data_IF_163609375392
#
_entry.id   IF_163609375392
#
_cell.length_a   1.000
_cell.length_b   1.000
_cell.length_c   1.000
_cell.angle_alpha   90.00
_cell.angle_beta   90.00
_cell.angle_gamma   90.00
#
_symmetry.space_group_name_H-M   'P 1'
#
loop_
_entity.id
_entity.type
_entity.pdbx_description
1 polymer ?
#
# COMPACT_ATOMS: atom_id res chain seq x y z
N UNK A 1 -30.18 0.32 0.34
CA UNK A 1 -29.68 -0.75 -0.24
C UNK A 1 -28.89 -0.50 -1.56
N UNK A 2 -27.89 0.11 -1.72
CA UNK A 2 -27.55 0.30 -3.06
C UNK A 2 -27.16 -1.16 -3.85
N UNK A 3 -28.63 -1.53 -5.07
CA UNK A 3 -28.27 -2.45 -5.82
C UNK A 3 -27.17 -2.26 -7.23
N UNK A 4 -25.95 -3.21 -6.48
CA UNK A 4 -24.73 -2.47 -7.55
C UNK A 4 -25.47 -3.62 -8.83
N UNK A 5 -26.15 -3.26 -9.78
CA UNK A 5 -26.68 -4.02 -10.86
C UNK A 5 -24.93 -4.52 -11.62
N UNK A 6 -25.42 -5.76 -11.97
CA UNK A 6 -24.25 -6.55 -12.17
C UNK A 6 -23.62 -6.63 -13.50
N UNK A 7 -22.64 -5.75 -13.89
CA UNK A 7 -22.59 -5.37 -15.26
C UNK A 7 -22.02 -7.00 -15.83
N UNK A 8 -23.19 -7.36 -16.17
CA UNK A 8 -23.32 -8.96 -17.02
C UNK A 8 -22.48 -9.09 -18.33
N UNK A 9 -22.07 -7.89 -18.91
CA UNK A 9 -21.55 -8.25 -19.85
C UNK A 9 -20.07 -8.85 -19.96
N UNK A 10 -19.26 -8.45 -18.89
CA UNK A 10 -17.24 -8.68 -18.34
C UNK A 10 -17.71 -10.91 -18.58
N UNK A 11 -19.00 -11.21 -18.37
CA UNK A 11 -18.73 -12.64 -18.48
C UNK A 11 -19.60 -13.38 -19.20
N UNK A 12 -20.29 -13.30 -20.30
CA UNK A 12 -21.26 -13.45 -21.06
C UNK A 12 -20.65 -14.54 -21.72
N UNK A 13 -19.65 -14.72 -21.95
CA UNK A 13 -19.15 -16.15 -23.09
C UNK A 13 -18.04 -16.79 -22.27
N UNK A 14 -18.14 -17.63 -22.12
CA UNK A 14 -17.47 -18.84 -20.89
C UNK A 14 -17.84 -19.95 -20.14
N UNK A 15 -17.28 -21.01 -19.59
CA UNK A 15 -17.63 -21.61 -18.37
C UNK A 15 -17.96 -21.19 -17.17
N UNK A 16 -19.34 -21.21 -16.87
CA UNK A 16 -19.78 -20.77 -14.86
C UNK A 16 -18.65 -21.07 -14.80
N UNK A 17 -18.05 -19.80 -13.78
CA UNK A 17 -16.94 -19.98 -12.52
C UNK A 17 -17.23 -20.88 -11.83
N UNK A 18 -16.32 -22.25 -11.31
CA UNK A 18 -16.70 -23.15 -10.84
C UNK A 18 -16.88 -22.14 -8.82
N UNK A 19 -15.89 -21.07 -8.45
CA UNK A 19 -15.90 -20.66 -7.03
C UNK A 19 -16.41 -19.17 -7.22
N UNK A 20 -17.48 -18.72 -6.68
CA UNK A 20 -17.82 -17.29 -6.96
C UNK A 20 -16.76 -16.18 -6.65
N UNK A 21 -17.06 -15.23 -7.09
CA UNK A 21 -16.09 -14.01 -7.04
C UNK A 21 -16.02 -13.36 -6.03
N UNK A 22 -16.67 -13.58 -4.74
CA UNK A 22 -17.48 -13.24 -3.60
C UNK A 22 -16.51 -14.29 -2.98
N UNK A 23 -16.16 -15.67 -2.93
CA UNK A 23 -15.42 -16.04 -2.07
C UNK A 23 -13.92 -16.24 -2.68
N UNK A 24 -13.74 -16.50 -4.07
CA UNK A 24 -12.34 -15.58 -4.02
C UNK A 24 -11.68 -14.78 -3.47
N UNK A 25 -12.28 -13.83 -3.69
CA UNK A 25 -11.87 -12.16 -2.10
C UNK A 25 -12.32 -12.56 -1.43
N UNK A 26 -13.14 -13.17 -0.88
CA UNK A 26 -13.08 -13.12 0.69
C UNK A 26 -11.50 -14.47 0.93
N UNK A 27 -11.53 -15.56 0.47
CA UNK A 27 -10.55 -16.30 0.63
C UNK A 27 -9.21 -15.40 0.57
N UNK A 28 -8.82 -14.63 -0.60
CA UNK A 28 -7.99 -14.35 -0.60
C UNK A 28 -7.57 -12.95 0.43
N UNK A 29 -8.39 -12.11 0.85
CA UNK A 29 -8.74 -11.46 2.23
C UNK A 29 -8.59 -12.12 3.70
N UNK A 30 -9.54 -13.26 3.81
CA UNK A 30 -9.06 -13.37 4.82
C UNK A 30 -7.65 -14.33 5.14
N UNK A 31 -6.85 -14.85 4.20
CA UNK A 31 -4.87 -15.37 3.88
C UNK A 31 -4.42 -14.28 4.15
N UNK A 32 -4.88 -12.85 3.97
CA UNK A 32 -4.03 -11.52 4.28
C UNK A 32 -4.37 -11.33 5.93
N UNK A 33 -5.76 -11.44 6.34
CA UNK A 33 -5.69 -11.32 7.51
C UNK A 33 -5.52 -11.87 8.88
N UNK A 34 -5.63 -13.09 8.79
CA UNK A 34 -4.94 -14.28 9.67
C UNK A 34 -3.84 -14.42 8.93
N UNK A 35 -2.89 -13.80 8.20
CA UNK A 35 -1.29 -14.24 8.08
C UNK A 35 -1.48 -15.55 7.84
N UNK A 36 -2.24 -16.01 6.82
CA UNK A 36 -1.61 -17.29 5.87
C UNK A 36 -0.59 -17.08 5.07
N UNK A 37 0.64 -17.57 5.28
CA UNK A 37 1.55 -17.46 4.60
C UNK A 37 1.44 -18.02 2.73
N UNK A 38 0.80 -19.05 2.43
CA UNK A 38 0.67 -19.35 1.32
C UNK A 38 -1.08 -19.50 0.82
N UNK A 39 -1.07 -19.82 -0.70
CA UNK A 39 -2.42 -19.80 -1.11
C UNK A 39 -2.37 -21.41 -0.93
N UNK A 40 -1.65 -22.38 -1.21
CA UNK A 40 -1.64 -24.04 -0.78
C UNK A 40 -2.73 -23.66 0.71
N UNK A 41 -2.19 -23.58 1.72
CA UNK A 41 -2.60 -23.73 3.14
C UNK A 41 -4.10 -23.18 2.81
N UNK A 42 -4.81 -22.01 2.28
CA UNK A 42 -6.01 -21.60 2.27
C UNK A 42 -7.03 -22.63 1.35
N UNK A 43 -6.24 -22.86 0.63
CA UNK A 43 -6.92 -24.00 -0.18
C UNK A 43 -6.93 -25.99 0.46
N UNK A 44 -6.62 -25.85 1.23
CA UNK A 44 -6.01 -27.25 2.17
C UNK A 44 -7.21 -27.19 3.58
N UNK A 45 -7.14 -25.87 3.54
CA UNK A 45 -8.35 -25.51 4.95
C UNK A 45 -9.79 -25.06 4.34
N UNK A 46 -10.05 -24.75 3.65
CA UNK A 46 -11.46 -24.28 2.69
C UNK A 46 -12.01 -25.26 1.36
N UNK A 47 -10.62 -25.79 1.26
CA UNK A 47 -11.54 -26.81 0.11
C UNK A 47 -12.37 -26.85 -1.29
N UNK A 48 -12.03 -25.36 -1.20
CA UNK A 48 -13.32 -24.99 -2.50
C UNK A 48 -13.49 -25.76 -3.37
N UNK A 49 -14.70 -25.22 -4.42
CA UNK A 49 -15.15 -27.05 -4.95
C UNK A 49 -14.69 -26.18 -6.67
N UNK A 50 -12.98 -25.76 -6.54
CA UNK A 50 -12.25 -25.94 -7.99
C UNK A 50 -11.13 -26.58 -7.15
N UNK A 51 -10.11 -26.02 -9.02
CA UNK A 51 -8.87 -27.04 -8.61
C UNK A 51 -7.52 -25.87 -7.96
N UNK A 52 -6.71 -26.32 -7.28
CA UNK A 52 -5.80 -25.11 -6.51
C UNK A 52 -5.31 -24.49 -8.01
N UNK A 53 -4.91 -24.79 -8.89
CA UNK A 53 -4.72 -24.07 -10.33
C UNK A 53 -5.62 -22.74 -10.56
N UNK A 54 -7.03 -23.33 -10.04
CA UNK A 54 -8.09 -22.44 -10.60
C UNK A 54 -8.00 -21.01 -9.89
N UNK A 55 -7.98 -21.50 -8.27
CA UNK A 55 -8.04 -21.04 -7.36
C UNK A 55 -7.04 -19.30 -7.17
N UNK A 56 -5.75 -20.41 -7.51
CA UNK A 56 -4.41 -19.34 -7.96
C UNK A 56 -4.89 -18.40 -8.67
N UNK A 57 -4.91 -18.91 -10.04
CA UNK A 57 -5.38 -17.82 -10.95
C UNK A 57 -6.25 -17.35 -11.06
N UNK A 58 -7.38 -17.21 -10.49
CA UNK A 58 -8.68 -16.58 -9.90
C UNK A 58 -8.64 -15.09 -9.02
N UNK A 59 -7.65 -15.35 -7.83
CA UNK A 59 -7.09 -14.80 -6.87
C UNK A 59 -6.29 -13.52 -8.01
N UNK A 60 -5.81 -14.07 -8.50
CA UNK A 60 -4.84 -12.89 -9.23
C UNK A 60 -5.27 -12.25 -10.19
N UNK A 61 -6.46 -12.71 -10.98
CA UNK A 61 -7.60 -12.02 -12.25
C UNK A 61 -7.91 -11.17 -11.42
N UNK A 62 -8.80 -11.25 -10.44
CA UNK A 62 -9.71 -10.75 -9.63
C UNK A 62 -8.94 -9.79 -8.93
N UNK A 63 -8.14 -9.31 -8.45
CA UNK A 63 -6.75 -8.63 -7.97
C UNK A 63 -7.01 -7.12 -8.38
N UNK A 64 -7.50 -6.87 -9.32
CA UNK A 64 -7.80 -5.88 -10.18
C UNK A 64 -9.41 -5.37 -9.60
N UNK A 65 -10.59 -5.98 -9.21
CA UNK A 65 -11.64 -5.54 -9.05
C UNK A 65 -11.09 -5.37 -7.17
N UNK A 66 -10.56 -5.97 -6.42
CA UNK A 66 -9.87 -5.63 -5.40
C UNK A 66 -9.16 -4.22 -5.30
N UNK A 67 -8.19 -4.32 -6.46
CA UNK A 67 -7.62 -3.04 -6.25
C UNK A 67 -9.08 -1.34 -6.42
N UNK A 68 -9.71 -2.10 -7.37
CA UNK A 68 -10.93 -0.94 -7.80
C UNK A 68 -11.93 -0.75 -6.30
N UNK A 69 -12.00 -1.83 -5.54
CA UNK A 69 -12.53 -2.18 -4.39
C UNK A 69 -11.71 -0.96 -3.13
N UNK A 70 -10.32 -0.94 -2.93
CA UNK A 70 -9.20 -0.47 -2.45
C UNK A 70 -9.05 1.12 -2.84
N UNK A 71 -9.35 1.40 -4.32
CA UNK A 71 -9.47 3.22 -4.44
C UNK A 71 -11.27 3.88 -4.36
N UNK A 72 -11.82 3.05 -3.85
CA UNK A 72 -12.82 3.31 -3.69
C UNK A 72 -13.28 3.87 -2.09
N UNK A 73 -12.68 2.88 -1.32
CA UNK A 73 -12.50 2.94 0.04
C UNK A 73 -11.33 4.10 0.64
N UNK A 74 -10.22 4.38 -0.29
CA UNK A 74 -9.53 5.07 0.13
C UNK A 74 -9.83 6.57 0.02
N UNK A 75 -10.86 6.99 -1.25
CA UNK A 75 -11.76 8.07 -1.53
C UNK A 75 -13.06 8.04 -0.78
N UNK A 76 -13.52 7.17 -0.23
CA UNK A 76 -14.38 7.42 1.01
C UNK A 76 -13.79 7.89 2.47
N UNK A 77 -12.63 7.79 2.61
CA UNK A 77 -11.88 7.77 3.90
C UNK A 77 -11.28 9.30 3.54
N UNK A 78 -10.92 9.74 2.33
CA UNK A 78 -10.35 11.34 2.39
C UNK A 78 -11.78 11.94 2.51
N UNK A 79 -12.95 11.87 2.00
CA UNK A 79 -13.93 12.28 2.73
C UNK A 79 -14.15 12.86 3.91
N UNK A 80 -13.96 12.30 4.93
CA UNK A 80 -13.96 11.93 6.65
C UNK A 80 -12.54 12.10 6.79
N UNK A 81 -11.59 12.57 6.12
CA UNK A 81 -10.23 12.91 6.68
C UNK A 81 -9.60 13.81 7.97
N UNK A 82 -9.11 13.16 8.70
CA UNK A 82 -8.94 14.14 9.57
C UNK A 82 -7.69 15.25 9.12
N UNK A 83 -7.73 16.98 9.72
CA UNK A 83 -6.62 17.81 8.99
C UNK A 83 -5.26 17.23 8.96
N UNK A 84 -4.96 16.43 10.29
CA UNK A 84 -3.78 15.80 10.39
C UNK A 84 -3.25 14.46 9.76
N UNK A 85 -2.31 14.54 8.62
CA UNK A 85 -2.25 13.38 8.03
C UNK A 85 -0.43 13.01 7.83
N UNK A 86 -0.01 11.97 8.07
CA UNK A 86 0.78 11.44 8.01
C UNK A 86 0.98 11.05 6.49
N UNK A 87 3.02 10.89 6.24
CA UNK A 87 3.35 10.71 4.29
C UNK A 87 4.22 10.05 4.45
N UNK A 88 4.66 9.16 4.33
CA UNK A 88 5.79 8.63 4.60
C UNK A 88 6.03 7.16 3.67
N UNK A 89 7.14 6.67 3.25
CA UNK A 89 7.51 5.80 2.45
C UNK A 89 8.21 4.58 3.28
N UNK A 90 7.92 3.64 2.68
CA UNK A 90 8.42 1.80 3.08
C UNK A 90 8.92 1.14 2.03
N UNK A 91 9.90 0.33 2.18
CA UNK A 91 10.46 -0.80 1.36
C UNK A 91 9.82 -2.19 1.20
N UNK A 92 9.30 -2.47 0.08
CA UNK A 92 8.68 -3.69 -0.21
C UNK A 92 9.79 -4.62 -1.33
N UNK A 93 10.88 -5.57 -0.29
CA UNK A 93 11.89 -6.35 -1.13
C UNK A 93 10.99 -7.78 -1.65
N UNK A 94 11.14 -7.63 -2.70
CA UNK A 94 10.64 -8.78 -3.65
C UNK A 94 11.53 -10.09 -3.38
N UNK A 95 12.72 -10.22 -3.38
CA UNK A 95 13.75 -10.86 -2.82
C UNK A 95 14.90 -10.51 -1.67
N UNK A 96 15.35 -11.84 -1.64
CA UNK A 96 16.79 -10.94 -0.39
C UNK A 96 17.76 -10.77 -1.33
N UNK A 97 18.81 -10.42 -0.85
CA UNK A 97 20.05 -8.89 -1.92
C UNK A 97 20.92 -10.15 -3.01
N UNK A 98 21.19 -11.23 -1.91
CA UNK A 98 21.78 -12.62 -3.29
C UNK A 98 21.20 -12.73 -4.11
N UNK A 99 19.95 -12.92 -4.27
CA UNK A 99 18.78 -13.65 -5.24
C UNK A 99 18.59 -12.72 -6.54
N UNK A 100 18.81 -11.04 -6.06
CA UNK A 100 18.47 -9.94 -7.30
C UNK A 100 18.87 -10.18 -8.00
N UNK A 101 19.98 -10.50 -8.35
CA UNK A 101 20.20 -10.77 -9.99
C UNK A 101 19.62 -12.10 -10.95
N UNK A 102 19.55 -12.70 -10.41
CA UNK A 102 18.04 -14.20 -10.85
C UNK A 102 17.01 -13.72 -10.33
N UNK A 103 16.51 -12.53 -10.09
CA UNK A 103 15.22 -12.45 -9.89
C UNK A 103 14.29 -12.10 -11.10
N UNK A 104 13.56 -12.75 -11.79
CA UNK A 104 12.77 -12.73 -13.22
C UNK A 104 11.89 -12.09 -12.83
N UNK A 105 11.05 -12.29 -11.47
CA UNK A 105 9.57 -12.48 -11.60
C UNK A 105 8.72 -10.62 -11.73
N UNK A 106 9.91 -9.81 -10.89
CA UNK A 106 9.66 -8.57 -11.11
C UNK A 106 10.59 -7.71 -11.56
N UNK A 107 11.72 -8.21 -12.60
CA UNK A 107 12.94 -7.58 -13.35
C UNK A 107 12.29 -6.08 -13.69
N UNK A 108 11.12 -5.95 -14.17
CA UNK A 108 10.89 -4.92 -15.06
C UNK A 108 10.19 -3.51 -14.44
N UNK A 109 9.92 -4.40 -12.94
CA UNK A 109 9.36 -3.25 -11.95
C UNK A 109 10.35 -3.01 -11.05
N UNK A 110 11.44 -3.82 -10.17
CA UNK A 110 11.61 -3.21 -9.32
C UNK A 110 12.97 -2.72 -9.26
N UNK A 111 13.70 -2.15 -8.35
CA UNK A 111 14.95 -1.72 -8.48
C UNK A 111 15.72 -1.62 -7.25
N UNK A 112 17.02 -1.25 -7.56
CA UNK A 112 17.57 -1.38 -6.35
C UNK A 112 17.71 0.15 -4.96
N UNK A 113 17.15 0.13 -4.15
CA UNK A 113 16.92 1.21 -3.37
C UNK A 113 17.70 0.96 -1.86
N UNK A 114 17.89 1.94 -1.51
CA UNK A 114 18.49 2.40 -0.13
C UNK A 114 17.59 2.55 1.39
N UNK A 115 17.54 2.27 2.16
CA UNK A 115 17.28 2.63 3.47
C UNK A 115 18.19 2.61 4.79
N UNK A 116 17.71 3.35 5.62
CA UNK A 116 18.34 3.19 7.01
C UNK A 116 18.68 1.87 7.30
N UNK A 117 18.18 1.02 6.66
CA UNK A 117 18.24 -0.67 7.40
C UNK A 117 19.34 -0.88 6.07
N UNK A 118 19.87 -0.78 5.21
CA UNK A 118 20.20 -0.42 4.32
C UNK A 118 20.18 -0.44 2.31
N UNK A 119 20.49 -1.81 1.80
CA UNK A 119 20.54 -2.26 0.25
C UNK A 119 18.76 -3.18 0.47
N UNK A 120 18.18 -2.94 -0.32
CA UNK A 120 16.92 -3.82 -0.82
C UNK A 120 17.27 -3.65 -2.69
N UNK A 121 16.52 -4.69 -3.03
CA UNK A 121 15.89 -4.96 -4.13
C UNK A 121 14.57 -5.35 -4.37
N UNK A 122 13.93 -4.30 -4.93
CA UNK A 122 12.44 -4.26 -4.80
C UNK A 122 11.45 -3.45 -5.01
N UNK A 123 10.61 -2.73 -4.02
CA UNK A 123 9.43 -1.33 -4.61
C UNK A 123 9.48 -0.89 -3.24
N UNK A 124 9.03 0.27 -3.47
CA UNK A 124 8.80 1.45 -2.22
C UNK A 124 6.93 1.48 -2.44
N UNK A 125 6.63 1.25 -0.97
CA UNK A 125 5.59 1.93 -0.82
C UNK A 125 4.92 3.34 -0.50
N UNK A 126 4.30 4.25 -1.20
CA UNK A 126 4.43 5.57 -0.49
C UNK A 126 2.73 5.50 0.37
N UNK A 127 2.39 5.76 1.35
CA UNK A 127 1.33 6.03 1.50
C UNK A 127 0.85 7.12 2.82
N UNK A 128 -0.37 8.10 2.44
CA UNK A 128 -0.73 8.98 3.33
C UNK A 128 -1.78 8.66 4.24
N UNK A 129 -2.17 8.82 5.31
CA UNK A 129 -2.75 8.34 6.26
C UNK A 129 -3.35 9.50 7.00
N UNK A 130 -4.06 9.27 7.97
CA UNK A 130 -5.07 10.56 9.10
C UNK A 130 -4.61 10.23 10.08
N UNK A 131 -4.19 10.65 11.03
CA UNK A 131 -4.41 10.74 12.54
C UNK A 131 -4.95 9.41 12.95
N UNK A 132 -5.97 8.51 12.69
CA UNK A 132 -6.40 7.53 12.58
C UNK A 132 -6.33 6.38 11.91
N UNK A 133 -5.12 6.52 11.21
CA UNK A 133 -4.03 5.11 10.77
C UNK A 133 -5.37 4.88 9.07
N UNK A 134 -6.17 5.45 9.06
CA UNK A 134 -7.27 5.59 8.01
C UNK A 134 -6.32 5.70 6.49
N UNK A 135 -6.16 5.02 5.61
CA UNK A 135 -5.26 5.14 4.23
C UNK A 135 -5.92 6.36 3.24
N UNK A 136 -5.63 7.33 2.99
CA UNK A 136 -6.10 8.17 2.40
C UNK A 136 -4.93 8.58 0.70
N UNK A 137 -4.22 8.12 0.51
CA UNK A 137 -3.58 7.83 -0.78
C UNK A 137 -2.57 6.82 -0.90
N UNK A 138 -2.08 6.27 -1.77
CA UNK A 138 -0.87 5.36 -1.77
C UNK A 138 -0.24 5.13 -3.71
N UNK A 139 0.65 5.13 -3.35
CA UNK A 139 1.36 4.59 -4.38
C UNK A 139 2.72 3.69 -4.26
N UNK A 140 2.68 2.83 -5.65
CA UNK A 140 3.67 2.09 -5.96
C UNK A 140 4.79 2.31 -6.62
N UNK A 141 6.42 2.60 -6.14
CA UNK A 141 7.12 3.20 -7.33
C UNK A 141 8.48 2.02 -7.13
N UNK A 142 9.15 2.14 -8.26
CA UNK A 142 10.27 1.05 -8.19
C UNK A 142 11.62 1.58 -6.88
N UNK A 143 12.30 0.82 -6.22
CA UNK A 143 12.80 1.12 -4.79
C UNK A 143 13.95 2.17 -4.91
N UNK A 144 14.54 2.36 -6.11
CA UNK A 144 15.29 3.77 -5.92
C UNK A 144 14.63 5.01 -6.25
N UNK A 145 13.16 5.24 -6.39
CA UNK A 145 12.52 6.32 -6.79
C UNK A 145 12.68 7.05 -5.15
N UNK A 146 13.02 8.54 -5.42
CA UNK A 146 13.35 9.83 -4.27
C UNK A 146 11.62 9.63 -4.07
N UNK A 147 11.86 10.06 -2.25
CA UNK A 147 10.50 9.93 -2.14
C UNK A 147 9.69 11.58 -2.32
N UNK A 148 10.77 12.98 -2.47
CA UNK A 148 10.34 14.01 -2.20
C UNK A 148 9.17 14.35 -3.39
N UNK A 149 9.92 13.55 -4.90
CA UNK A 149 9.23 13.15 -6.18
C UNK A 149 8.53 13.03 -6.31
N UNK A 150 7.32 12.03 -4.97
CA UNK A 150 6.11 11.22 -5.38
C UNK A 150 5.60 11.77 -4.06
N UNK A 151 5.69 13.20 -3.46
CA UNK A 151 5.51 13.46 -2.48
C UNK A 151 3.63 14.64 -2.95
N UNK A 152 4.14 15.48 -4.15
CA UNK A 152 2.88 16.14 -4.75
C UNK A 152 2.26 15.96 -5.28
N UNK A 153 2.33 14.68 -6.14
CA UNK A 153 1.48 13.76 -6.99
C UNK A 153 0.70 12.98 -5.83
N UNK A 154 0.98 12.01 -4.78
CA UNK A 154 0.89 11.26 -3.81
C UNK A 154 -0.65 12.36 -3.17
N UNK A 155 0.05 13.41 -2.67
CA UNK A 155 -1.19 14.24 -1.99
C UNK A 155 -1.95 15.17 -2.82
N UNK A 156 -2.10 15.32 -3.95
CA UNK A 156 -2.43 16.18 -4.90
C UNK A 156 -4.37 17.08 -4.26
N UNK A 157 -5.02 15.40 -4.12
CA UNK A 157 -6.11 15.93 -3.74
C UNK A 157 -6.67 15.68 -1.98
N UNK A 158 -5.75 16.35 -1.47
CA UNK A 158 -5.57 16.44 0.29
C UNK A 158 -5.14 17.87 0.67
N UNK A 159 -6.07 17.98 1.42
CA UNK A 159 -5.74 19.72 2.41
C UNK A 159 -5.03 19.23 3.75
N UNK A 160 -4.90 19.72 4.90
CA UNK A 160 -4.21 19.51 5.76
C UNK A 160 -3.14 19.99 5.80
N UNK A 161 -2.76 19.45 7.56
CA UNK A 161 -1.18 19.34 8.02
C UNK A 161 -0.52 17.92 7.24
N UNK A 162 0.57 17.90 6.91
CA UNK A 162 1.23 16.79 6.40
C UNK A 162 2.27 16.27 7.61
N UNK A 163 2.39 16.09 8.19
CA UNK A 163 3.51 15.22 9.01
C UNK A 163 4.28 14.20 8.04
N UNK A 164 6.10 14.56 7.86
CA UNK A 164 6.43 14.05 6.95
C UNK A 164 7.79 14.09 7.83
N UNK A 165 9.05 12.67 7.68
CA UNK A 165 10.78 12.48 8.12
C UNK A 165 11.41 14.16 7.71
N UNK A 166 11.74 14.07 8.21
CA UNK A 166 13.34 15.13 7.68
C UNK A 166 13.72 14.87 6.47
N UNK A 167 14.23 13.89 5.86
CA UNK A 167 14.05 13.35 4.69
C UNK A 167 13.27 14.32 3.45
N UNK A 168 12.15 14.67 3.84
CA UNK A 168 11.33 15.48 3.00
C UNK A 168 11.51 16.86 3.16
N UNK A 169 12.55 17.16 4.00
CA UNK A 169 12.79 18.78 4.36
C UNK A 169 13.77 19.08 2.72
N UNK A 170 12.83 20.06 1.89
CA UNK A 170 13.16 20.74 0.63
C UNK A 170 12.76 22.26 0.82
N UNK A 171 13.40 23.49 0.26
CA UNK A 171 12.76 24.52 -0.04
C UNK A 171 12.17 24.75 -1.63
N UNK A 172 12.07 23.77 -2.15
CA UNK A 172 11.28 23.65 -3.32
C UNK A 172 10.44 23.25 -3.40
N UNK A 173 10.01 21.71 -2.16
CA UNK A 173 9.26 20.89 -2.15
C UNK A 173 7.93 22.29 -1.56
N UNK A 174 8.30 22.47 -0.09
CA UNK A 174 7.78 23.22 0.51
C UNK A 174 7.14 24.67 -0.24
N UNK A 175 7.64 24.90 -0.98
CA UNK A 175 7.35 26.29 -2.21
C UNK A 175 6.18 25.31 -3.06
N UNK A 176 6.63 24.32 -3.77
CA UNK A 176 5.90 23.71 -4.40
C UNK A 176 3.93 23.43 -3.42
N UNK A 177 4.42 22.89 -2.64
CA UNK A 177 2.77 22.09 -1.89
C UNK A 177 2.57 23.06 -0.95
N UNK A 178 3.19 24.00 -0.04
CA UNK A 178 2.64 24.54 0.46
C UNK A 178 0.98 25.32 0.06
N UNK A 179 0.25 26.16 0.67
CA UNK A 179 -0.49 26.92 0.34
C UNK A 179 -1.54 26.92 1.01
N UNK A 180 -2.68 27.92 1.02
CA UNK A 180 -3.48 28.59 1.92
C UNK A 180 -4.67 27.32 2.67
N UNK A 181 -4.88 26.42 2.02
CA UNK A 181 -4.59 25.01 2.65
C UNK A 181 -4.30 23.56 2.95
N UNK A 182 -3.25 23.62 3.00
CA UNK A 182 -2.28 22.94 2.84
C UNK A 182 -0.85 23.11 3.23
N UNK A 183 -0.13 22.14 4.35
CA UNK A 183 1.37 22.61 4.94
C UNK A 183 2.27 21.29 5.21
N UNK A 184 3.45 21.21 4.90
CA UNK A 184 4.43 20.50 5.53
C UNK A 184 4.79 20.79 6.21
N UNK A 185 4.89 19.41 7.35
CA UNK A 185 5.25 19.99 8.57
C UNK A 185 6.09 18.83 8.99
N UNK A 186 7.70 18.92 9.04
CA UNK A 186 8.89 17.90 9.05
C UNK A 186 9.46 18.30 9.93
N UNK A 187 9.90 17.35 10.86
CA UNK A 187 11.20 17.72 11.83
C UNK A 187 12.32 18.18 11.31
N UNK A 188 12.96 19.36 11.78
CA UNK A 188 14.18 20.27 11.29
C UNK A 188 15.26 18.85 11.73
N UNK A 189 15.88 18.93 10.31
CA UNK A 189 17.43 18.49 10.96
C UNK A 189 18.48 19.22 11.85
N UNK A 190 19.44 18.41 12.84
CA UNK A 190 20.26 18.57 13.75
C UNK A 190 20.94 19.88 13.42
N UNK A 191 21.09 20.35 11.91
CA UNK A 191 22.27 21.56 11.97
C UNK A 191 21.04 22.77 10.96
N UNK A 192 19.67 22.46 11.25
CA UNK A 192 18.77 23.68 10.61
C UNK A 192 18.13 24.45 11.83
N UNK A 193 18.47 25.46 11.71
CA UNK A 193 18.22 26.66 12.90
C UNK A 193 16.27 26.96 12.51
N UNK A 194 16.06 25.69 12.79
CA UNK A 194 14.05 26.19 12.50
C UNK A 194 13.69 26.11 14.06
N UNK A 195 12.84 27.03 14.50
CA UNK A 195 12.25 27.23 15.42
C UNK A 195 10.90 26.20 15.33
N UNK A 196 10.71 25.21 16.45
CA UNK A 196 9.32 24.85 16.11
C UNK A 196 8.38 25.43 17.34
N UNK A 197 7.13 25.73 17.35
CA UNK A 197 6.23 25.88 17.97
C UNK A 197 5.89 24.96 18.44
N UNK A 198 5.48 25.04 19.95
CA UNK A 198 5.07 23.53 20.74
C UNK A 198 3.41 22.73 20.06
N UNK A 199 2.95 23.54 19.72
CA UNK A 199 1.86 23.01 18.63
C UNK A 199 2.27 22.28 17.38
N UNK A 200 2.99 22.85 16.89
CA UNK A 200 4.16 22.04 15.75
C UNK A 200 4.78 20.87 16.04
N UNK A 201 5.41 20.77 17.17
CA UNK A 201 6.46 19.72 17.97
C UNK A 201 5.20 18.77 18.37
N UNK A 202 3.80 19.09 18.63
CA UNK A 202 3.28 18.13 19.56
C UNK A 202 2.70 17.68 18.11
N UNK A 203 2.21 18.04 17.09
CA UNK A 203 1.85 17.13 16.03
C UNK A 203 2.71 16.14 15.21
N UNK A 204 4.05 16.87 15.24
CA UNK A 204 5.16 15.94 14.80
C UNK A 204 5.17 14.75 14.99
N UNK A 205 5.58 14.64 16.69
CA UNK A 205 5.43 13.48 17.89
C UNK A 205 4.35 12.69 17.13
N UNK A 206 3.16 12.96 16.38
CA UNK A 206 2.40 11.63 16.03
C UNK A 206 3.00 11.05 15.14
N UNK A 207 4.20 11.14 14.34
CA UNK A 207 4.62 10.96 13.54
C UNK A 207 4.45 9.14 13.14
N UNK A 208 4.94 9.07 14.87
CA UNK A 208 5.10 6.93 14.88
C UNK A 208 4.19 6.69 14.34
N UNK A 209 2.79 7.39 14.30
CA UNK A 209 1.12 6.19 13.97
C UNK A 209 1.54 6.06 12.43
N UNK A 210 2.32 6.29 11.54
CA UNK A 210 2.57 5.96 10.06
C UNK A 210 3.67 4.87 10.37
N UNK A 211 4.78 4.52 10.96
CA UNK A 211 5.22 3.68 11.25
C UNK A 211 4.75 2.29 12.02
N UNK A 212 3.78 2.71 12.78
CA UNK A 212 2.84 1.65 13.18
C UNK A 212 1.64 0.78 12.05
N UNK A 213 1.53 1.54 11.55
CA UNK A 213 0.56 1.06 9.90
C UNK A 213 2.02 0.89 9.17
N UNK A 214 2.97 0.67 8.93
CA UNK A 214 3.65 0.15 7.91
C UNK A 214 4.15 -1.17 8.50
N UNK A 215 4.13 -1.28 10.21
CA UNK A 215 4.62 -2.63 10.58
C UNK A 215 3.00 -3.49 10.82
N UNK A 216 2.17 -2.73 10.90
CA UNK A 216 0.86 -3.79 10.68
C UNK A 216 1.14 -4.64 9.23
N UNK A 217 1.30 -3.39 8.04
CA UNK A 217 0.68 -4.16 6.95
C UNK A 217 2.27 -5.28 6.61
N UNK A 218 3.21 -5.08 6.91
CA UNK A 218 4.24 -6.11 6.86
C UNK A 218 4.62 -7.38 7.87
N UNK A 219 4.01 -7.02 9.14
CA UNK A 219 3.71 -8.71 9.93
C UNK A 219 2.58 -9.24 10.03
N UNK A 220 1.32 -8.01 9.84
CA UNK A 220 0.42 -9.17 9.99
C UNK A 220 -0.48 -8.99 8.86
N UNK A 221 -0.21 -8.27 7.67
CA UNK A 221 -1.67 -8.67 6.91
C UNK A 221 -0.37 -8.94 5.46
N UNK A 222 0.85 -9.30 5.68
CA UNK A 222 1.18 -10.19 4.64
C UNK A 222 2.23 -9.55 3.81
N UNK A 223 2.07 -7.40 3.60
CA UNK A 223 2.62 -7.02 2.65
C UNK A 223 3.82 -7.18 2.08
N UNK A 224 4.87 -8.80 2.85
CA UNK A 224 6.30 -8.37 2.02
C UNK A 224 6.09 -10.02 2.27
N UNK A 225 6.36 -10.34 0.64
CA UNK A 225 6.58 -11.84 0.40
C UNK A 225 7.50 -12.01 -0.80
N UNK A 226 8.12 -13.31 -0.66
CA UNK A 226 8.86 -13.74 -1.99
C UNK A 226 8.48 -15.24 -2.27
N UNK A 227 7.11 -15.59 -1.95
CA UNK A 227 6.55 -16.71 -2.55
C UNK A 227 5.96 -16.33 -3.90
N UNK A 228 5.26 -15.71 -4.57
CA UNK A 228 4.65 -15.14 -5.98
C UNK A 228 5.65 -15.68 -6.83
N UNK A 229 5.49 -15.92 -7.98
CA UNK A 229 6.70 -16.36 -9.06
C UNK A 229 5.96 -15.85 -10.46
N UNK A 230 5.07 -14.35 -10.42
CA UNK A 230 4.49 -13.78 -11.22
C UNK A 230 4.22 -12.57 -10.96
N UNK A 231 4.95 -11.54 -12.13
CA UNK A 231 4.11 -10.02 -11.77
C UNK A 231 2.62 -9.76 -11.39
N UNK A 232 1.48 -10.46 -11.34
CA UNK A 232 0.44 -10.27 -10.86
C UNK A 232 0.21 -11.07 -10.17
N UNK A 233 0.69 -12.28 -9.39
CA UNK A 233 0.87 -12.92 -8.04
C UNK A 233 1.51 -11.75 -7.07
N UNK A 234 2.94 -10.98 -7.44
CA UNK A 234 3.30 -9.95 -6.55
C UNK A 234 2.36 -9.05 -6.34
N UNK A 235 1.69 -8.41 -7.69
CA UNK A 235 0.45 -7.21 -7.46
C UNK A 235 -0.51 -7.69 -6.68
N UNK A 236 -1.07 -8.95 -7.19
CA UNK A 236 -2.16 -9.11 -6.41
C UNK A 236 -2.18 -9.42 -4.91
N UNK A 237 -0.80 -9.86 -4.20
CA UNK A 237 -0.43 -9.84 -2.70
C UNK A 237 -0.49 -8.73 -2.51
N UNK A 238 -0.08 -7.88 -2.77
CA UNK A 238 0.08 -6.18 -2.52
C UNK A 238 -1.33 -5.64 -1.98
N UNK A 239 -2.14 -5.71 -3.19
CA UNK A 239 -3.73 -5.34 -3.26
C UNK A 239 -4.49 -5.86 -2.09
N UNK A 240 -4.27 -6.82 -2.17
CA UNK A 240 -4.98 -7.71 -1.08
C UNK A 240 -4.41 -7.47 0.37
N UNK A 241 -3.42 -7.78 0.52
CA UNK A 241 -2.50 -6.78 2.11
C UNK A 241 -3.08 -5.58 2.21
N UNK A 242 -3.22 -4.78 1.19
CA UNK A 242 -3.97 -3.36 1.60
C UNK A 242 -5.15 -3.07 1.87
N UNK A 243 -5.82 -4.05 0.70
CA UNK A 243 -7.37 -4.02 1.19
C UNK A 243 -7.60 -4.37 2.20
N UNK A 244 -6.96 -5.51 2.99
CA UNK A 244 -7.27 -5.73 3.89
C UNK A 244 -7.02 -4.72 5.95
N UNK A 245 -5.78 -4.24 5.26
CA UNK A 245 -5.59 -3.34 5.84
C UNK A 245 -6.39 -2.55 6.28
N UNK A 246 -6.89 -1.97 4.93
CA UNK A 246 -8.50 -1.33 4.86
C UNK A 246 -9.56 -1.40 5.47
N UNK A 247 -10.11 -2.90 5.81
CA UNK A 247 -11.07 -3.27 6.17
C UNK A 247 -11.31 -3.69 7.65
N UNK A 248 -10.15 -3.65 8.30
CA UNK A 248 -9.72 -3.66 10.01
C UNK A 248 -10.85 -3.69 10.42
#
# INVERSE_FOLDING_TARGET
MLQIKSGSRLFEKGRPLAITIADILALALFKQREGIETKKAVYEIFEPPCSYKTLVVSINRFSLLAARILMILVKLNQRKAHLVKHTDSTDIPVCNNRKARYHKAMKFFARWGKTGKGWFYGLKLHITTDLKGKLLALKLTPGNTDDRKVFCSLNKDLDGFFIADAGYISKELEKTFDTDTRIILAIPRANMKKILTDWQYSLIQTRMRIELNFRNLKLFYGLISNLPRSENGYFANYIYSILAYCLK
#
